data_IF_018227300381
#
_entry.id   IF_018227300381
#
_cell.length_a   1.000
_cell.length_b   1.000
_cell.length_c   1.000
_cell.angle_alpha   90.00
_cell.angle_beta   90.00
_cell.angle_gamma   90.00
#
_symmetry.space_group_name_H-M   'P 1'
#
loop_
_entity.id
_entity.type
_entity.pdbx_description
1 polymer ?
#
# COMPACT_ATOMS: atom_id res chain seq x y z
N UNK A 1 -58.72 -20.64 9.00
CA UNK A 1 -57.33 -19.79 9.53
C UNK A 1 -56.66 -20.33 10.81
N UNK A 2 -55.25 -20.66 10.60
CA UNK A 2 -54.20 -21.10 11.15
C UNK A 2 -53.30 -20.00 11.52
N UNK A 3 -53.44 -19.50 12.05
CA UNK A 3 -52.06 -18.67 13.31
C UNK A 3 -50.74 -19.58 13.16
N UNK A 4 -50.12 -19.38 12.09
CA UNK A 4 -48.68 -20.13 12.43
C UNK A 4 -47.91 -18.89 12.63
N UNK A 5 -47.53 -18.83 14.17
CA UNK A 5 -46.86 -17.53 15.00
C UNK A 5 -45.48 -18.53 14.96
N UNK A 6 -44.88 -18.06 14.02
CA UNK A 6 -43.25 -17.62 14.41
C UNK A 6 -42.44 -18.53 15.51
N UNK A 7 -41.65 -18.70 15.20
CA UNK A 7 -40.52 -18.83 15.71
C UNK A 7 -39.37 -19.24 15.22
N UNK A 8 -39.08 -18.26 13.95
CA UNK A 8 -37.38 -18.25 13.59
C UNK A 8 -36.82 -18.02 15.14
N UNK A 9 -36.34 -18.78 15.64
CA UNK A 9 -35.24 -18.89 16.71
C UNK A 9 -33.39 -18.49 15.64
N UNK A 10 -33.18 -17.12 15.19
CA UNK A 10 -32.07 -16.73 15.09
C UNK A 10 -31.09 -16.91 15.95
N UNK A 11 -30.70 -17.98 16.88
CA UNK A 11 -29.54 -18.06 17.16
C UNK A 11 -28.49 -17.82 16.73
N UNK A 12 -28.37 -16.36 16.28
CA UNK A 12 -26.96 -16.02 15.13
C UNK A 12 -26.76 -14.19 15.51
N UNK A 13 -27.34 -14.06 16.65
CA UNK A 13 -26.97 -12.82 17.59
C UNK A 13 -25.88 -12.78 19.10
N UNK A 14 -26.20 -13.97 19.73
CA UNK A 14 -25.33 -13.85 20.96
C UNK A 14 -23.90 -14.00 20.49
N UNK A 15 -23.06 -13.90 19.54
CA UNK A 15 -22.03 -14.55 19.08
C UNK A 15 -20.98 -12.68 18.40
N UNK A 16 -22.23 -12.02 17.88
CA UNK A 16 -21.51 -10.68 17.43
C UNK A 16 -21.45 -9.48 18.79
N UNK A 17 -22.49 -10.24 19.78
CA UNK A 17 -22.25 -9.02 21.17
C UNK A 17 -21.32 -9.28 21.86
N UNK A 18 -20.43 -9.89 22.01
CA UNK A 18 -19.18 -10.63 23.01
C UNK A 18 -17.94 -9.97 22.34
N UNK A 19 -18.07 -9.41 20.78
CA UNK A 19 -16.63 -8.99 19.72
C UNK A 19 -16.40 -7.32 20.57
N UNK A 20 -17.70 -6.66 21.16
CA UNK A 20 -17.34 -5.23 20.87
C UNK A 20 -17.02 -5.38 22.47
N UNK A 21 -16.69 -5.83 23.19
CA UNK A 21 -15.28 -5.44 24.11
C UNK A 21 -14.60 -4.77 23.10
N UNK A 22 -15.06 -3.07 23.79
CA UNK A 22 -14.68 -1.94 22.85
C UNK A 22 -13.73 -1.25 24.13
N UNK A 23 -12.67 -2.13 24.51
CA UNK A 23 -11.75 -1.64 25.77
C UNK A 23 -10.77 -0.78 24.67
N UNK A 24 -10.39 0.09 25.24
CA UNK A 24 -9.79 1.20 24.95
C UNK A 24 -8.50 0.80 24.12
N UNK A 25 -7.74 -0.08 25.03
CA UNK A 25 -6.26 -0.87 24.67
C UNK A 25 -6.62 -1.41 23.43
N UNK A 26 -7.64 -2.22 22.85
CA UNK A 26 -8.03 -3.02 21.76
C UNK A 26 -8.47 -2.49 20.66
N UNK A 27 -8.65 -1.04 21.02
CA UNK A 27 -8.64 0.38 19.65
C UNK A 27 -7.74 0.95 19.53
N UNK A 28 -6.92 0.94 20.56
CA UNK A 28 -4.90 1.85 20.67
C UNK A 28 -4.32 0.83 19.46
N UNK A 29 -4.45 -0.53 20.13
CA UNK A 29 -3.58 -1.44 19.12
C UNK A 29 -3.97 -1.86 18.06
N UNK A 30 -5.51 -1.76 17.50
CA UNK A 30 -5.53 -1.79 16.17
C UNK A 30 -5.70 -0.38 15.28
N UNK A 31 -5.29 0.94 16.16
CA UNK A 31 -4.73 2.14 15.08
C UNK A 31 -3.53 1.72 14.82
N UNK A 32 -2.90 1.42 16.12
CA UNK A 32 -1.18 1.16 15.63
C UNK A 32 -0.68 0.11 14.36
N UNK A 33 -1.57 -0.85 14.59
CA UNK A 33 -1.41 -2.16 13.53
C UNK A 33 -1.89 -1.48 12.36
N UNK A 34 -2.96 -0.36 11.98
CA UNK A 34 -3.20 0.41 10.79
C UNK A 34 -2.25 1.59 10.21
N UNK A 35 -1.50 2.34 11.39
CA UNK A 35 -1.07 2.89 11.25
C UNK A 35 0.70 2.52 10.17
N UNK A 36 0.54 1.61 10.84
CA UNK A 36 1.84 0.31 10.50
C UNK A 36 2.10 0.07 9.02
N UNK A 37 0.75 -0.60 8.89
CA UNK A 37 -0.15 -0.97 7.57
C UNK A 37 -0.19 -0.02 6.31
N UNK A 38 -0.21 1.14 7.00
CA UNK A 38 -0.36 2.58 6.11
C UNK A 38 0.96 2.50 5.68
N UNK A 39 1.91 2.67 6.32
CA UNK A 39 3.04 3.11 6.81
C UNK A 39 4.22 2.55 5.71
N UNK A 40 4.11 0.84 5.89
CA UNK A 40 4.67 -0.04 5.05
C UNK A 40 3.85 -0.19 3.73
N UNK A 41 3.00 0.21 3.29
CA UNK A 41 2.30 0.39 1.74
C UNK A 41 3.23 1.53 1.33
N UNK A 42 2.98 3.12 1.81
CA UNK A 42 3.75 4.06 1.25
C UNK A 42 4.87 4.09 0.68
N UNK A 43 5.40 3.27 1.89
CA UNK A 43 7.25 2.61 1.44
C UNK A 43 7.58 1.98 0.35
N UNK A 44 6.69 0.83 0.34
CA UNK A 44 6.51 0.11 -1.15
C UNK A 44 6.10 0.74 -2.36
N UNK A 45 5.15 1.59 -2.24
CA UNK A 45 5.20 2.92 -2.83
C UNK A 45 6.05 3.74 -3.75
N UNK A 46 6.79 4.64 -2.29
CA UNK A 46 8.00 5.00 -3.01
C UNK A 46 9.01 4.51 -3.20
N UNK A 47 8.81 2.82 -3.14
CA UNK A 47 10.54 2.10 -3.41
C UNK A 47 10.17 2.39 -5.10
N UNK A 48 8.39 1.58 -5.47
CA UNK A 48 8.37 1.54 -6.83
C UNK A 48 9.08 2.80 -7.55
N UNK A 49 8.14 3.86 -6.93
CA UNK A 49 8.51 5.43 -7.70
C UNK A 49 10.00 5.51 -8.00
N UNK A 50 10.92 4.74 -6.89
CA UNK A 50 11.83 5.80 -7.00
C UNK A 50 12.66 4.23 -7.93
N UNK A 51 12.52 3.58 -8.05
CA UNK A 51 12.98 2.73 -8.89
C UNK A 51 12.73 2.90 -10.46
N UNK A 52 11.87 3.46 -10.56
CA UNK A 52 11.12 3.37 -11.75
C UNK A 52 11.90 5.00 -12.24
N UNK A 53 12.00 6.15 -11.27
CA UNK A 53 12.94 7.10 -11.60
C UNK A 53 14.10 6.79 -11.84
N UNK A 54 14.71 5.84 -11.20
CA UNK A 54 16.03 5.23 -11.17
C UNK A 54 16.35 4.93 -13.10
N UNK A 55 15.51 4.03 -13.25
CA UNK A 55 15.78 3.71 -15.06
C UNK A 55 15.13 4.55 -15.89
N UNK A 56 14.38 5.55 -15.42
CA UNK A 56 14.02 6.96 -16.25
C UNK A 56 15.92 7.64 -16.11
N UNK A 57 16.50 7.56 -15.75
CA UNK A 57 17.79 8.05 -14.71
C UNK A 57 18.66 7.72 -16.22
N UNK A 58 18.87 6.06 -15.87
CA UNK A 58 19.76 5.34 -16.38
C UNK A 58 19.40 5.67 -18.40
N UNK A 59 18.08 5.57 -18.76
CA UNK A 59 17.74 5.64 -19.64
C UNK A 59 18.18 7.12 -20.65
N UNK A 60 18.27 8.45 -19.63
CA UNK A 60 18.54 9.39 -19.72
C UNK A 60 20.37 9.81 -20.15
N UNK A 61 20.95 8.70 -19.20
CA UNK A 61 22.15 9.02 -19.10
C UNK A 61 22.90 8.27 -20.29
N UNK A 62 22.25 7.54 -20.85
CA UNK A 62 22.18 6.70 -22.16
C UNK A 62 22.48 7.35 -23.12
N UNK A 63 21.16 8.32 -23.54
CA UNK A 63 20.57 9.42 -24.26
C UNK A 63 22.17 10.54 -24.13
N UNK A 64 22.21 10.76 -23.37
CA UNK A 64 23.77 11.94 -22.81
C UNK A 64 24.42 10.64 -23.34
N UNK A 65 24.79 10.08 -23.40
CA UNK A 65 25.98 9.17 -23.62
C UNK A 65 26.55 9.47 -25.51
N UNK A 66 25.25 8.91 -25.96
CA UNK A 66 24.81 8.84 -27.32
C UNK A 66 25.01 10.05 -28.19
N UNK A 67 24.21 11.26 -27.26
CA UNK A 67 24.28 12.15 -27.93
C UNK A 67 25.80 13.23 -27.66
N UNK A 68 25.84 13.28 -27.24
CA UNK A 68 27.67 13.43 -26.78
C UNK A 68 28.66 12.47 -27.56
N UNK A 69 28.41 11.16 -27.97
CA UNK A 69 29.21 10.51 -28.97
C UNK A 69 28.53 11.03 -30.61
N UNK A 70 27.29 11.20 -30.58
CA UNK A 70 27.21 11.56 -32.28
C UNK A 70 27.43 13.10 -32.35
N UNK A 71 27.68 14.30 -31.29
CA UNK A 71 28.04 14.94 -31.35
C UNK A 71 29.87 15.89 -31.19
N UNK A 72 30.58 14.31 -31.34
CA UNK A 72 31.95 14.47 -31.77
C UNK A 72 33.10 14.76 -30.68
N UNK A 73 32.09 15.08 -29.30
CA UNK A 73 32.25 15.65 -27.86
C UNK A 73 33.05 14.25 -27.46
N UNK A 74 33.68 13.46 -28.09
CA UNK A 74 34.90 12.72 -27.43
C UNK A 74 36.12 14.42 -26.99
N UNK A 75 36.07 13.95 -26.10
CA UNK A 75 36.99 14.99 -25.93
C UNK A 75 38.28 15.05 -26.36
N UNK A 76 38.29 16.10 -27.28
CA UNK A 76 39.56 16.47 -27.83
C UNK A 76 40.82 16.85 -26.30
N UNK A 77 40.75 15.65 -25.57
CA UNK A 77 41.94 15.39 -24.68
C UNK A 77 43.60 15.29 -25.19
N UNK A 78 44.20 16.17 -25.33
CA UNK A 78 45.98 15.94 -26.06
C UNK A 78 46.24 15.58 -24.52
#
# INVERSE_FOLDING_TARGET
MADIKQEYKSDSGENFAMATNVDPKNMQELTQFVQSLLQGMQDKFQTILLDEMGNRIDDLEKNIADLMTQAGVESADK
#
